data_IF_550342014578
#
_entry.id   IF_550342014578
#
_cell.length_a   1.000
_cell.length_b   1.000
_cell.length_c   1.000
_cell.angle_alpha   90.00
_cell.angle_beta   90.00
_cell.angle_gamma   90.00
#
_symmetry.space_group_name_H-M   'P 1'
#
loop_
_entity.id
_entity.type
_entity.pdbx_description
1 polymer ?
#
# COMPACT_ATOMS: atom_id res chain seq x y z
N UNK A 1 -12.71 4.87 0.47
CA UNK A 1 -11.90 5.01 0.16
C UNK A 1 -11.06 6.40 -1.20
N UNK A 2 -10.53 7.27 -0.96
CA UNK A 2 -10.45 8.56 -2.00
C UNK A 2 -10.00 8.02 -3.26
N UNK A 3 -10.68 8.10 -4.53
CA UNK A 3 -10.43 8.26 -5.78
C UNK A 3 -8.68 8.35 -6.14
N UNK A 4 -8.15 9.59 -5.17
CA UNK A 4 -6.63 9.94 -5.34
C UNK A 4 -5.50 9.00 -5.87
N UNK A 5 -5.98 7.79 -4.74
CA UNK A 5 -4.77 6.86 -4.90
C UNK A 5 -4.76 6.14 -5.83
N UNK A 6 -5.86 5.99 -6.47
CA UNK A 6 -6.18 4.59 -7.98
C UNK A 6 -4.49 4.60 -8.59
N UNK A 7 -4.35 3.58 -9.08
CA UNK A 7 -3.45 3.65 -10.36
C UNK A 7 -3.89 4.13 -11.01
N UNK A 8 -4.74 4.28 -11.93
CA UNK A 8 -5.06 5.07 -12.86
C UNK A 8 -4.92 6.70 -12.87
N UNK A 9 -4.38 7.28 -11.39
CA UNK A 9 -4.37 8.78 -11.00
C UNK A 9 -2.88 8.89 -10.19
N UNK A 10 -2.11 7.67 -10.48
CA UNK A 10 -1.38 7.73 -9.49
C UNK A 10 0.30 7.20 -10.07
N UNK A 11 1.77 7.47 -10.36
CA UNK A 11 2.64 6.96 -10.52
C UNK A 11 2.89 5.93 -9.30
N UNK A 12 4.13 5.20 -9.59
CA UNK A 12 5.00 4.27 -9.26
C UNK A 12 5.52 4.28 -7.97
N UNK A 13 5.94 6.03 -8.22
CA UNK A 13 7.25 6.89 -7.49
C UNK A 13 5.91 7.66 -6.47
N UNK A 14 4.78 7.77 -6.55
CA UNK A 14 3.35 8.41 -5.75
C UNK A 14 3.23 7.42 -4.92
N UNK A 15 2.77 6.24 -5.11
CA UNK A 15 2.07 4.67 -4.77
C UNK A 15 3.34 4.64 -3.44
N UNK A 16 4.57 4.59 -3.99
CA UNK A 16 5.87 4.36 -2.98
C UNK A 16 5.87 5.41 -1.95
N UNK A 17 5.66 6.39 -2.63
CA UNK A 17 5.93 7.88 -1.35
C UNK A 17 4.95 7.63 -0.19
N UNK A 18 3.61 7.04 -0.82
CA UNK A 18 1.54 6.98 0.28
C UNK A 18 2.40 5.62 0.84
N UNK A 19 3.36 4.40 0.86
CA UNK A 19 3.43 3.42 1.48
C UNK A 19 4.74 3.63 2.41
N UNK A 20 5.47 4.56 2.23
CA UNK A 20 6.61 5.08 3.11
C UNK A 20 6.38 6.06 4.27
N UNK A 21 5.43 6.88 3.58
CA UNK A 21 4.73 7.90 4.55
C UNK A 21 3.63 7.09 5.79
N UNK A 22 2.74 6.03 4.90
CA UNK A 22 1.75 5.17 6.30
C UNK A 22 2.76 3.99 6.79
N UNK A 23 3.97 3.76 6.33
CA UNK A 23 4.82 3.17 7.35
C UNK A 23 5.23 3.78 8.53
N UNK A 24 5.87 5.23 8.35
CA UNK A 24 6.22 5.88 9.15
C UNK A 24 5.17 6.18 10.16
N UNK A 25 3.90 6.34 9.66
CA UNK A 25 2.76 6.33 10.74
C UNK A 25 2.77 5.23 11.52
N UNK A 26 2.78 4.16 11.22
CA UNK A 26 2.55 2.35 11.65
C UNK A 26 3.56 2.45 12.99
N UNK A 27 4.87 2.51 12.61
CA UNK A 27 6.22 2.45 13.55
C UNK A 27 5.91 3.10 14.94
N UNK A 28 5.04 3.96 14.90
CA UNK A 28 4.81 4.52 16.56
C UNK A 28 3.76 3.54 17.52
N UNK A 29 3.66 2.68 16.46
CA UNK A 29 2.94 1.72 17.82
C UNK A 29 2.69 0.61 17.06
N UNK A 30 3.31 -0.03 15.89
CA UNK A 30 2.35 -1.30 15.20
C UNK A 30 3.34 -2.58 14.91
N UNK A 31 3.47 -3.43 15.20
CA UNK A 31 4.43 -4.30 14.30
C UNK A 31 4.50 -4.25 13.32
N UNK A 32 5.90 -4.56 12.96
CA UNK A 32 6.58 -4.43 11.55
C UNK A 32 5.67 -5.27 10.35
N UNK A 33 5.05 -5.08 9.16
CA UNK A 33 4.36 -5.76 8.66
C UNK A 33 5.57 -7.10 7.79
N UNK A 34 4.66 -8.03 7.75
CA UNK A 34 5.27 -9.02 7.24
C UNK A 34 5.43 -9.13 5.82
N UNK A 35 6.54 -9.95 5.53
CA UNK A 35 6.88 -10.16 4.44
C UNK A 35 5.89 -10.72 3.15
N UNK A 36 4.98 -11.32 3.97
CA UNK A 36 3.53 -11.56 3.06
C UNK A 36 2.97 -10.22 2.77
N UNK A 37 2.56 -9.45 3.53
CA UNK A 37 1.92 -8.17 3.03
C UNK A 37 3.06 -7.24 2.61
N UNK A 38 4.25 -7.02 2.39
CA UNK A 38 4.83 -6.58 2.14
C UNK A 38 5.02 -6.57 0.14
N UNK A 39 4.83 -8.24 0.61
CA UNK A 39 4.39 -8.52 -1.60
C UNK A 39 3.22 -8.19 -1.58
N UNK A 40 2.11 -7.93 -1.01
CA UNK A 40 0.75 -8.02 -1.34
C UNK A 40 0.46 -5.84 -1.77
N UNK A 41 1.48 -5.47 -0.41
CA UNK A 41 1.63 -4.37 -1.02
C UNK A 41 2.41 -3.42 -2.33
N UNK A 42 3.56 -4.17 -2.44
CA UNK A 42 4.04 -4.10 -3.94
C UNK A 42 3.53 -4.69 -5.08
N UNK A 43 2.09 -5.23 -5.66
CA UNK A 43 1.12 -5.28 -6.42
C UNK A 43 0.68 -4.02 -6.24
N UNK A 44 0.21 -2.90 -5.43
CA UNK A 44 -0.14 -1.94 -5.39
C UNK A 44 1.00 -0.77 -6.27
N UNK A 45 2.49 -0.81 -5.30
CA UNK A 45 3.15 -0.09 -5.96
C UNK A 45 3.44 -0.19 -7.40
N UNK A 46 3.83 -1.21 -7.72
CA UNK A 46 3.49 -1.33 -9.32
C UNK A 46 2.69 -1.40 -9.79
N UNK A 47 1.81 -1.26 -9.33
CA UNK A 47 0.73 -0.70 -10.30
C UNK A 47 -0.36 -2.19 -10.86
N UNK A 48 -0.39 -3.33 -10.26
CA UNK A 48 -0.59 -4.78 -10.62
C UNK A 48 -1.98 -5.20 -10.28
N UNK A 49 -2.06 -3.92 -8.95
CA UNK A 49 -3.69 -4.36 -8.63
C UNK A 49 -3.74 -3.00 -7.30
N UNK A 50 -5.34 -2.72 -7.61
CA UNK A 50 -5.47 -1.21 -6.99
C UNK A 50 -5.50 -1.62 -5.13
N UNK A 51 -5.36 -0.39 -4.70
CA UNK A 51 -4.97 -0.48 -3.15
C UNK A 51 -6.37 -1.40 -2.29
N UNK A 52 -7.29 -0.58 -2.95
CA UNK A 52 -8.80 -1.26 -2.32
C UNK A 52 -8.34 -3.01 -2.24
N UNK A 53 -8.34 -3.80 -3.24
CA UNK A 53 -8.11 -5.32 -3.63
C UNK A 53 -6.74 -5.70 -2.62
N UNK A 54 -5.63 -5.04 -2.45
CA UNK A 54 -4.82 -5.54 -1.61
C UNK A 54 -5.21 -4.85 -0.28
N UNK A 55 -5.67 -4.08 0.23
CA UNK A 55 -6.14 -3.91 1.69
C UNK A 55 -7.33 -5.32 1.97
N UNK A 56 -8.32 -5.34 1.04
CA UNK A 56 -8.97 -6.36 1.50
C UNK A 56 -8.28 -8.31 1.71
N UNK A 57 -7.22 -8.48 0.79
CA UNK A 57 -6.15 -9.24 1.03
C UNK A 57 -5.47 -9.50 2.29
N UNK A 58 -5.55 -8.30 3.11
CA UNK A 58 -4.58 -7.63 4.38
C UNK A 58 -5.82 -8.47 5.50
N UNK A 59 -6.88 -8.27 4.70
CA UNK A 59 -7.74 -8.19 6.01
C UNK A 59 -8.65 -9.28 6.47
N UNK A 60 -7.99 -10.20 5.30
CA UNK A 60 -8.32 -12.07 5.76
C UNK A 60 -8.16 -12.66 6.57
#
# INVERSE_FOLDING_TARGET
>A
MKKEYSIKKTTREQRRRYNEEASALLSLGSNDPTKEDQMIINQYIEGDKELFSVIDSLSG
#
